data_IF_586119684931
#
_entry.id   IF_586119684931
#
_cell.length_a   1.000
_cell.length_b   1.000
_cell.length_c   1.000
_cell.angle_alpha   90.00
_cell.angle_beta   90.00
_cell.angle_gamma   90.00
#
_symmetry.space_group_name_H-M   'P 1'
#
loop_
_entity.id
_entity.type
_entity.pdbx_description
1 polymer ?
#
# COMPACT_ATOMS: atom_id res chain seq x y z
N UNK A 1 9.61 -5.25 -5.51
CA UNK A 1 8.15 -5.25 -5.09
C UNK A 1 7.54 -4.86 -6.33
N UNK A 2 6.39 -5.30 -6.56
CA UNK A 2 5.74 -4.85 -7.82
C UNK A 2 4.38 -4.74 -7.08
N UNK A 3 3.33 -3.82 -7.14
CA UNK A 3 1.75 -4.09 -6.34
C UNK A 3 0.86 -4.55 -7.39
N UNK A 4 -0.18 -4.91 -6.81
CA UNK A 4 -1.66 -5.68 -7.39
C UNK A 4 -2.05 -4.51 -8.34
N UNK A 5 -1.92 -4.85 -9.01
CA UNK A 5 -3.09 -4.09 -10.50
C UNK A 5 -4.47 -4.63 -10.51
N UNK A 6 -5.56 -3.64 -10.75
CA UNK A 6 -6.69 -3.91 -11.08
C UNK A 6 -7.27 -4.45 -9.24
N UNK A 7 -8.17 -5.59 -9.52
CA UNK A 7 -9.39 -6.16 -8.46
C UNK A 7 -7.79 -6.60 -7.16
N UNK A 8 -7.74 -6.01 -6.58
CA UNK A 8 -7.37 -6.83 -4.73
C UNK A 8 -8.42 -7.29 -3.66
N UNK A 9 -7.77 -8.27 -3.49
CA UNK A 9 -8.81 -9.09 -2.22
C UNK A 9 -7.96 -9.20 -1.39
N UNK A 10 -8.37 -8.64 -0.22
CA UNK A 10 -7.64 -8.32 1.03
C UNK A 10 -8.27 -9.68 2.22
N UNK A 11 -7.18 -10.02 3.03
CA UNK A 11 -7.76 -11.38 3.69
C UNK A 11 -7.98 -10.49 5.60
N UNK A 12 -9.34 -10.49 5.42
CA UNK A 12 -9.87 -9.70 6.98
C UNK A 12 -9.69 -10.44 8.30
N UNK A 13 -9.37 -11.68 8.15
CA UNK A 13 -9.23 -12.60 9.62
C UNK A 13 -7.31 -12.76 9.37
N UNK A 14 -6.51 -12.54 8.61
CA UNK A 14 -5.15 -12.11 9.02
C UNK A 14 -5.06 -10.81 10.08
N UNK A 15 -4.38 -10.78 11.11
CA UNK A 15 -3.99 -10.00 12.02
C UNK A 15 -2.75 -9.22 11.83
N UNK A 16 -2.01 -10.03 11.23
CA UNK A 16 -0.57 -9.28 10.77
C UNK A 16 -0.51 -7.85 9.97
N UNK A 17 0.60 -7.20 10.31
CA UNK A 17 0.31 -5.68 9.69
C UNK A 17 0.72 -5.68 8.13
N UNK A 18 1.16 -6.88 7.44
CA UNK A 18 1.91 -7.24 6.22
C UNK A 18 1.01 -7.75 5.87
N UNK A 19 0.10 -8.40 6.20
CA UNK A 19 -1.67 -8.82 5.84
C UNK A 19 -1.61 -10.32 4.83
N UNK A 20 -2.50 -10.22 4.02
CA UNK A 20 -2.75 -11.20 3.08
C UNK A 20 -3.54 -10.94 1.81
N UNK A 21 -2.98 -10.34 0.78
CA UNK A 21 -3.82 -9.85 -0.52
C UNK A 21 -3.93 -10.88 -1.79
N UNK A 22 -4.68 -11.15 -2.55
CA UNK A 22 -4.46 -11.33 -4.10
C UNK A 22 -5.04 -10.59 -4.94
N UNK A 23 -4.17 -10.82 -5.98
CA UNK A 23 -5.06 -9.94 -6.80
C UNK A 23 -6.53 -10.69 -7.87
N UNK A 24 -6.96 -10.38 -8.24
CA UNK A 24 -8.21 -11.01 -9.34
C UNK A 24 -7.96 -12.29 -9.32
N UNK A 25 -7.14 -12.60 -10.34
CA UNK A 25 -6.73 -13.23 -10.83
C UNK A 25 -5.78 -14.93 -10.09
N UNK A 26 -5.29 -14.20 -9.05
CA UNK A 26 -4.92 -15.23 -7.69
C UNK A 26 -6.19 -15.75 -7.38
N UNK A 27 -7.50 -14.82 -6.85
CA UNK A 27 -8.43 -14.80 -6.17
C UNK A 27 -9.28 -15.73 -6.97
N UNK A 28 -9.55 -15.98 -8.48
CA UNK A 28 -10.61 -16.43 -9.52
C UNK A 28 -9.61 -17.94 -9.57
N UNK A 29 -8.77 -18.11 -9.36
CA UNK A 29 -7.70 -19.29 -9.84
C UNK A 29 -7.35 -20.36 -8.77
N UNK A 30 -6.59 -19.16 -7.67
CA UNK A 30 -6.25 -20.35 -6.52
C UNK A 30 -6.69 -19.12 -5.33
N UNK A 31 -7.73 -19.47 -5.13
CA UNK A 31 -8.17 -18.27 -3.39
C UNK A 31 -7.61 -19.37 -2.45
N UNK A 32 -7.57 -20.29 -2.06
CA UNK A 32 -7.13 -20.94 -1.04
C UNK A 32 -5.64 -21.36 -0.78
N UNK A 33 -4.74 -20.35 -1.42
CA UNK A 33 -3.67 -20.64 -1.10
C UNK A 33 -3.25 -20.11 0.28
N UNK A 34 -1.83 -21.13 1.23
CA UNK A 34 -1.85 -20.61 2.21
C UNK A 34 -0.96 -19.07 2.40
N UNK A 35 -0.50 -19.07 3.15
CA UNK A 35 -0.10 -17.87 4.07
C UNK A 35 1.41 -18.14 3.43
N UNK A 36 2.54 -16.97 3.26
CA UNK A 36 3.76 -16.90 3.61
C UNK A 36 4.31 -16.22 4.43
N UNK A 37 6.11 -16.11 4.32
CA UNK A 37 6.54 -15.19 5.28
C UNK A 37 5.94 -15.07 6.40
N UNK A 38 6.15 -16.23 7.58
CA UNK A 38 5.12 -16.21 8.94
C UNK A 38 3.72 -15.27 9.04
N UNK A 39 2.92 -15.44 7.73
CA UNK A 39 1.61 -14.98 7.52
C UNK A 39 1.23 -16.46 7.94
N UNK A 40 0.32 -15.86 9.10
CA UNK A 40 -0.64 -17.05 9.76
C UNK A 40 -2.38 -17.20 8.45
N UNK A 41 -1.98 -17.02 7.45
CA UNK A 41 -3.15 -17.27 6.38
C UNK A 41 -4.02 -18.59 6.26
N UNK A 42 -4.86 -19.08 6.53
CA UNK A 42 -5.70 -20.38 6.20
C UNK A 42 -6.40 -20.27 4.89
N UNK A 43 -6.38 -21.26 4.08
CA UNK A 43 -7.66 -21.30 2.87
C UNK A 43 -9.05 -20.91 3.46
N UNK A 44 -9.02 -21.45 4.81
CA UNK A 44 -10.87 -21.07 5.37
C UNK A 44 -10.73 -19.39 5.42
N UNK A 45 -9.60 -18.82 5.56
CA UNK A 45 -9.92 -17.53 6.07
C UNK A 45 -11.17 -16.12 4.92
N UNK A 46 -11.87 -15.44 5.56
CA UNK A 46 -12.11 -14.67 4.42
C UNK A 46 -11.55 -13.61 3.22
N UNK A 47 -11.85 -13.51 2.22
CA UNK A 47 -10.91 -12.46 1.52
C UNK A 47 -12.68 -11.48 0.78
N UNK A 48 -11.84 -10.07 1.26
CA UNK A 48 -13.27 -9.86 0.14
C UNK A 48 -12.34 -7.85 -0.25
N UNK A 49 -13.04 -7.97 -1.74
CA UNK A 49 -12.61 -6.92 -2.41
C UNK A 49 -12.64 -5.59 -1.69
N UNK A 50 -11.12 -5.32 -2.18
CA UNK A 50 -11.07 -3.51 -1.89
C UNK A 50 -11.81 -2.71 -2.71
N UNK A 51 -12.53 -1.70 -2.37
CA UNK A 51 -13.57 -0.94 -3.22
C UNK A 51 -12.16 -0.31 -3.51
N UNK A 52 -12.14 0.76 -4.36
CA UNK A 52 -11.20 2.13 -4.45
C UNK A 52 -11.72 3.16 -3.30
N UNK A 53 -12.90 3.08 -3.08
CA UNK A 53 -12.97 4.19 -1.49
C UNK A 53 -12.39 4.10 0.04
N UNK A 54 -12.11 2.59 -0.35
CA UNK A 54 -11.45 2.23 0.98
C UNK A 54 -9.76 2.18 0.92
N UNK A 55 -9.48 3.58 0.04
CA UNK A 55 -8.40 3.69 0.65
C UNK A 55 -8.26 4.30 1.67
N UNK A 56 -7.69 4.04 2.86
CA UNK A 56 -7.14 4.93 3.96
C UNK A 56 -6.28 6.11 3.49
N UNK A 57 -7.20 7.38 3.22
CA UNK A 57 -6.21 8.36 2.75
C UNK A 57 -5.59 9.30 4.13
N UNK A 58 -5.39 8.71 4.85
CA UNK A 58 -5.05 9.24 6.34
C UNK A 58 -3.37 9.35 6.05
N UNK A 59 -2.82 8.98 5.01
CA UNK A 59 -1.68 9.75 4.71
C UNK A 59 -1.66 10.32 3.71
N UNK A 60 -2.67 11.27 2.94
CA UNK A 60 -3.06 11.81 1.66
C UNK A 60 -3.48 13.31 2.51
N UNK A 61 -2.57 13.94 3.18
CA UNK A 61 -3.12 15.36 3.67
C UNK A 61 -2.91 16.10 2.41
N UNK A 62 -3.70 16.23 1.62
CA UNK A 62 -4.32 17.09 0.10
C UNK A 62 -4.34 18.53 1.15
N UNK A 63 -2.94 19.36 1.44
CA UNK A 63 -3.22 20.63 1.81
C UNK A 63 -3.65 21.55 0.69
N UNK A 64 -4.95 21.67 0.83
CA UNK A 64 -5.92 23.07 -0.17
C UNK A 64 -5.18 24.40 -0.33
N UNK A 65 -4.08 24.71 -1.42
CA UNK A 65 -3.72 25.93 -1.24
C UNK A 65 -4.98 26.26 -2.74
N UNK A 66 -5.26 26.72 -2.00
CA UNK A 66 -6.40 27.77 -3.87
C UNK A 66 -5.21 29.18 -3.69
N UNK A 67 -4.33 28.93 -4.52
CA UNK A 67 -3.74 29.78 -4.98
C UNK A 67 -3.48 29.98 -6.72
N UNK A 68 -4.35 30.16 -7.99
CA UNK A 68 -4.35 30.08 -9.21
C UNK A 68 -3.07 30.44 -9.92
N UNK A 69 -2.43 29.48 -9.66
CA UNK A 69 -0.87 30.52 -11.08
C UNK A 69 -0.79 28.95 -11.92
N UNK A 70 -1.06 28.75 -13.20
CA UNK A 70 -0.43 28.12 -14.01
C UNK A 70 0.85 27.94 -14.47
N UNK A 71 1.48 26.76 -13.63
CA UNK A 71 3.08 25.98 -14.19
C UNK A 71 3.37 25.19 -14.08
N UNK A 72 4.10 24.43 -14.88
CA UNK A 72 3.88 23.04 -14.79
C UNK A 72 5.74 22.69 -14.39
N UNK A 73 6.06 23.01 -12.97
CA UNK A 73 7.49 22.96 -12.78
C UNK A 73 7.74 21.38 -11.74
N UNK A 74 8.55 20.81 -11.73
CA UNK A 74 8.59 19.84 -11.20
C UNK A 74 9.79 20.50 -10.43
N UNK A 75 9.01 20.30 -8.93
CA UNK A 75 10.03 20.43 -8.40
C UNK A 75 10.74 19.30 -7.59
N UNK A 76 12.28 19.21 -8.13
CA UNK A 76 13.06 18.72 -7.28
C UNK A 76 13.53 18.42 -5.88
N UNK A 77 13.38 18.01 -4.96
CA UNK A 77 13.61 18.28 -3.91
C UNK A 77 14.88 17.33 -3.54
N UNK A 78 15.84 18.54 -3.76
CA UNK A 78 17.32 17.89 -3.19
C UNK A 78 17.58 17.38 -2.11
N UNK A 79 17.84 15.95 -1.79
CA UNK A 79 17.97 15.64 -0.48
C UNK A 79 19.23 15.83 -0.22
N UNK A 80 19.16 17.05 1.03
CA UNK A 80 20.62 16.88 1.84
C UNK A 80 21.14 15.67 2.69
N UNK A 81 22.53 15.47 2.37
CA UNK A 81 23.13 14.57 2.91
C UNK A 81 23.96 15.10 4.25
N UNK A 82 23.31 15.07 5.36
CA UNK A 82 23.78 15.82 6.13
C UNK A 82 24.93 14.67 6.87
N UNK A 83 26.23 14.65 6.28
CA UNK A 83 27.29 14.66 7.09
C UNK A 83 28.03 14.52 8.28
N UNK A 84 28.15 13.39 9.22
CA UNK A 84 28.48 13.22 10.23
C UNK A 84 29.33 14.76 10.66
N UNK A 85 29.06 14.84 12.09
CA UNK A 85 30.32 15.65 12.59
C UNK A 85 30.09 14.73 14.55
N UNK A 86 31.41 13.74 14.20
CA UNK A 86 31.76 13.81 15.50
C UNK A 86 32.39 14.84 16.45
N UNK A 87 32.06 15.08 17.74
CA UNK A 87 32.96 15.94 18.27
C UNK A 87 33.20 15.60 19.54
N UNK A 88 34.49 16.34 19.97
CA UNK A 88 35.50 15.88 20.99
C UNK A 88 35.39 15.73 22.66
#
# INVERSE_FOLDING_TARGET
MYPIIGDRYKCVDCKEIIGFDLCGDCYKNRAKRPGRFNQKHTPDHKLELVLADDTDFSDLELVQDEDDTDSSDLIVIQYDTDSSTDEE
#
